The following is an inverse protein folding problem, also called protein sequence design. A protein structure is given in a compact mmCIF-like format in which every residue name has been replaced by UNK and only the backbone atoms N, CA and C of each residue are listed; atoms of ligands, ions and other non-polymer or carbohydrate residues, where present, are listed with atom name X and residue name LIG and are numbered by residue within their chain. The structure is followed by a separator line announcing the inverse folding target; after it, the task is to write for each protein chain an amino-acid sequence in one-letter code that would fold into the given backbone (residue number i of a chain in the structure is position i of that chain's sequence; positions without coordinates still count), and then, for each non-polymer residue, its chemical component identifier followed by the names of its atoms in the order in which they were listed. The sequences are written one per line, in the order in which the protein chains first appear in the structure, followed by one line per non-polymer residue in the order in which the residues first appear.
data_IF_829646786253
#
_entry.id   IF_829646786253
#
_cell.length_a   1.000
_cell.length_b   1.000
_cell.length_c   1.000
_cell.angle_alpha   90.00
_cell.angle_beta   90.00
_cell.angle_gamma   90.00
#
_symmetry.space_group_name_H-M   'P 1'
#
loop_
_entity.id
_entity.type
_entity.pdbx_description
1 polymer ?
#
# COMPACT_ATOMS: atom_id res chain seq x y z
N UNK A 1 -56.60 -64.86 39.78
CA UNK A 1 -56.73 -64.11 38.37
C UNK A 1 -57.18 -62.79 38.74
N UNK A 2 -57.01 -61.79 38.33
CA UNK A 2 -57.75 -60.56 38.03
C UNK A 2 -56.33 -59.32 37.77
N UNK A 3 -56.35 -59.14 36.78
CA UNK A 3 -55.04 -58.24 36.02
C UNK A 3 -56.25 -57.31 36.05
N UNK A 4 -55.29 -55.66 35.93
CA UNK A 4 -55.37 -54.63 34.93
C UNK A 4 -57.25 -54.00 35.19
N UNK A 5 -57.06 -52.49 35.36
CA UNK A 5 -56.24 -51.30 34.70
C UNK A 5 -56.49 -49.81 35.07
N UNK A 6 -55.38 -49.44 35.61
CA UNK A 6 -55.78 -47.95 35.84
C UNK A 6 -55.73 -47.11 34.26
N UNK A 7 -57.11 -46.29 34.21
CA UNK A 7 -57.08 -45.92 33.38
C UNK A 7 -56.47 -44.51 33.31
N UNK A 8 -55.29 -44.39 31.97
CA UNK A 8 -54.55 -43.21 32.03
C UNK A 8 -55.78 -42.22 31.25
N UNK A 9 -55.50 -41.03 31.89
CA UNK A 9 -56.19 -39.95 31.43
C UNK A 9 -55.19 -38.80 30.43
N UNK A 10 -56.24 -39.45 29.41
CA UNK A 10 -55.25 -38.39 28.12
C UNK A 10 -55.62 -36.68 28.51
N UNK A 11 -55.09 -36.37 28.72
CA UNK A 11 -54.99 -34.44 28.82
C UNK A 11 -55.08 -33.99 27.49
N UNK A 12 -56.10 -33.46 27.17
CA UNK A 12 -56.69 -33.19 25.63
C UNK A 12 -56.37 -31.90 26.02
N UNK A 13 -55.15 -31.27 24.74
CA UNK A 13 -54.51 -30.11 24.69
C UNK A 13 -55.70 -28.97 24.57
N UNK A 14 -55.48 -27.59 25.29
CA UNK A 14 -56.16 -26.92 25.03
C UNK A 14 -56.46 -26.57 23.79
N UNK A 15 -57.77 -26.26 23.21
CA UNK A 15 -57.78 -24.89 22.05
C UNK A 15 -56.95 -23.79 22.05
N UNK A 16 -56.17 -23.45 23.53
CA UNK A 16 -55.97 -22.26 23.57
C UNK A 16 -54.43 -22.49 23.04
N UNK A 17 -54.28 -23.59 23.81
CA UNK A 17 -52.72 -24.33 22.98
C UNK A 17 -52.53 -24.48 21.54
N UNK A 18 -53.33 -24.75 21.06
CA UNK A 18 -53.55 -24.84 19.48
C UNK A 18 -53.38 -23.59 18.82
N UNK A 19 -54.56 -22.82 18.92
CA UNK A 19 -54.29 -21.43 18.57
C UNK A 19 -53.02 -21.20 19.09
N UNK A 20 -52.44 -20.78 20.17
CA UNK A 20 -50.89 -19.88 20.29
C UNK A 20 -49.94 -20.90 19.18
N UNK A 21 -49.79 -22.42 19.02
CA UNK A 21 -48.96 -23.11 18.10
C UNK A 21 -49.38 -22.69 16.91
N UNK A 22 -50.21 -22.61 16.75
CA UNK A 22 -50.89 -22.15 15.35
C UNK A 22 -50.37 -20.71 14.59
N UNK A 23 -50.54 -19.39 15.66
CA UNK A 23 -50.06 -18.44 15.76
C UNK A 23 -48.30 -18.52 16.02
N UNK A 24 -47.76 -19.11 16.47
CA UNK A 24 -46.24 -19.07 16.50
C UNK A 24 -45.66 -19.96 15.37
N UNK A 25 -46.43 -20.60 14.73
CA UNK A 25 -45.84 -21.66 13.76
C UNK A 25 -46.28 -20.64 11.89
N UNK A 26 -47.32 -19.63 12.20
CA UNK A 26 -47.29 -18.63 10.96
C UNK A 26 -46.44 -17.97 11.10
N UNK A 27 -46.15 -17.23 12.40
CA UNK A 27 -45.26 -15.94 12.47
C UNK A 27 -43.66 -16.59 12.49
N UNK A 28 -43.37 -17.94 12.15
CA UNK A 28 -42.18 -18.55 12.32
C UNK A 28 -42.26 -18.63 10.82
N UNK A 29 -43.08 -19.61 10.29
CA UNK A 29 -43.07 -19.41 8.91
C UNK A 29 -43.47 -18.23 8.14
N UNK A 30 -43.54 -17.11 8.39
CA UNK A 30 -43.86 -15.62 7.75
C UNK A 30 -42.19 -14.99 8.04
N UNK A 31 -41.67 -15.16 9.22
CA UNK A 31 -39.96 -14.66 9.06
C UNK A 31 -39.14 -15.48 8.55
N UNK A 32 -39.10 -16.66 8.06
CA UNK A 32 -38.71 -17.60 7.39
C UNK A 32 -38.57 -17.50 6.08
N UNK A 33 -40.29 -17.87 5.87
CA UNK A 33 -40.59 -17.22 4.56
C UNK A 33 -39.41 -15.63 3.98
N UNK A 34 -39.70 -14.79 4.70
CA UNK A 34 -39.34 -13.53 4.83
C UNK A 34 -37.98 -13.47 4.67
N UNK A 35 -36.87 -14.07 4.93
CA UNK A 35 -35.64 -13.99 5.24
C UNK A 35 -34.89 -14.89 3.84
N UNK A 36 -36.47 -16.28 3.46
CA UNK A 36 -36.18 -16.44 2.17
C UNK A 36 -37.11 -16.24 0.81
N UNK A 37 -37.86 -14.89 1.18
CA UNK A 37 -37.86 -14.31 0.06
C UNK A 37 -36.66 -14.08 -1.06
N UNK A 38 -36.55 -14.51 -2.33
CA UNK A 38 -35.34 -13.57 -3.25
C UNK A 38 -35.60 -12.12 -3.32
N UNK A 39 -34.77 -11.57 -2.32
CA UNK A 39 -34.73 -10.11 -2.28
C UNK A 39 -34.39 -9.60 -3.43
N UNK A 40 -35.58 -8.82 -3.87
CA UNK A 40 -35.63 -8.05 -5.67
C UNK A 40 -34.69 -8.67 -6.47
N UNK A 41 -35.53 -8.25 -7.65
CA UNK A 41 -34.27 -8.44 -8.74
C UNK A 41 -33.06 -8.63 -8.93
N UNK A 42 -32.55 -9.76 -9.70
CA UNK A 42 -31.01 -9.93 -9.30
C UNK A 42 -30.19 -8.79 -10.22
N UNK A 43 -30.83 -7.79 -10.48
CA UNK A 43 -30.71 -6.88 -11.36
C UNK A 43 -30.23 -5.77 -10.53
N UNK A 44 -31.21 -5.05 -9.18
CA UNK A 44 -31.52 -4.35 -8.50
C UNK A 44 -29.94 -4.26 -7.62
N UNK A 45 -29.27 -3.22 -7.79
CA UNK A 45 -28.33 -2.47 -6.46
C UNK A 45 -28.77 -1.71 -5.59
N UNK A 46 -28.30 -2.95 -4.53
CA UNK A 46 -29.08 -3.07 -3.47
C UNK A 46 -28.17 -2.22 -2.14
N UNK A 47 -26.64 -2.35 -2.52
CA UNK A 47 -25.65 -1.13 -2.24
C UNK A 47 -24.82 -0.48 -3.00
N UNK A 48 -24.80 0.86 -2.67
CA UNK A 48 -24.65 2.05 -3.58
C UNK A 48 -23.68 3.21 -3.11
N UNK A 49 -22.98 3.16 -2.83
CA UNK A 49 -21.86 3.81 -2.23
C UNK A 49 -20.53 4.23 -3.49
N UNK A 50 -20.30 5.45 -2.94
CA UNK A 50 -18.77 6.31 -3.59
C UNK A 50 -17.43 6.50 -2.83
N UNK A 51 -16.98 6.57 -3.16
CA UNK A 51 -15.49 7.08 -2.04
C UNK A 51 -14.23 7.72 -3.44
N UNK A 52 -13.72 8.33 -3.06
CA UNK A 52 -12.90 9.20 -3.88
C UNK A 52 -11.18 8.95 -3.46
N UNK A 53 -10.31 8.36 -4.39
CA UNK A 53 -8.70 8.77 -3.83
C UNK A 53 -8.01 9.52 -5.05
N UNK A 54 -7.18 9.59 -3.90
CA UNK A 54 -6.21 10.20 -4.77
C UNK A 54 -4.71 9.68 -4.61
N UNK A 55 -3.82 9.80 -5.64
CA UNK A 55 -2.20 9.48 -5.14
C UNK A 55 -1.55 10.77 -5.00
N UNK A 56 -0.64 11.29 -4.28
CA UNK A 56 -0.03 12.14 -4.00
C UNK A 56 1.24 11.81 -3.76
N UNK A 57 2.21 11.93 -5.04
CA UNK A 57 3.70 12.00 -5.11
C UNK A 57 4.50 12.97 -4.63
N UNK A 58 5.12 13.14 -3.39
CA UNK A 58 5.75 14.25 -2.95
C UNK A 58 7.16 14.59 -3.23
N UNK A 59 7.93 13.80 -4.17
CA UNK A 59 8.92 13.78 -5.31
C UNK A 59 8.68 15.24 -5.80
N UNK A 60 7.72 14.70 -6.47
CA UNK A 60 7.35 15.74 -8.15
C UNK A 60 6.06 16.42 -7.72
N UNK A 61 5.57 16.45 -6.28
CA UNK A 61 4.42 17.96 -6.30
C UNK A 61 3.25 16.90 -7.05
N UNK A 62 3.10 15.95 -7.53
CA UNK A 62 1.99 15.94 -8.45
C UNK A 62 0.75 15.02 -7.27
N UNK A 63 -0.37 15.53 -8.20
CA UNK A 63 -1.43 14.64 -7.96
C UNK A 63 -2.10 13.32 -8.87
N UNK A 64 -2.15 12.52 -8.92
CA UNK A 64 -3.07 11.57 -9.56
C UNK A 64 -4.34 10.60 -9.77
N UNK A 65 -4.74 9.88 -10.20
CA UNK A 65 -6.23 9.78 -10.07
C UNK A 65 -6.16 8.09 -10.29
N UNK A 66 -6.60 6.85 -9.61
CA UNK A 66 -6.93 5.99 -10.89
C UNK A 66 -7.43 6.52 -12.11
N UNK A 67 -7.13 5.38 -13.03
CA UNK A 67 -7.37 5.57 -14.47
C UNK A 67 -9.23 4.86 -14.38
N UNK A 68 -9.92 5.17 -15.43
CA UNK A 68 -11.51 5.26 -16.00
C UNK A 68 -11.24 3.64 -16.00
N UNK A 69 -12.59 3.62 -16.18
CA UNK A 69 -12.94 2.11 -16.17
C UNK A 69 -12.77 0.92 -16.21
N UNK A 70 -11.62 0.64 -14.35
CA UNK A 70 -11.16 -0.03 -13.70
C UNK A 70 -12.63 -1.04 -13.59
N UNK A 71 -12.57 -2.20 -13.46
CA UNK A 71 -13.55 -2.77 -13.50
C UNK A 71 -14.85 -3.28 -14.61
N UNK A 72 -14.53 -2.60 -15.78
CA UNK A 72 -15.11 -2.68 -16.97
C UNK A 72 -14.15 -3.09 -18.09
N UNK A 73 -13.27 -2.22 -18.00
CA UNK A 73 -12.30 -2.27 -19.18
C UNK A 73 -11.48 -3.81 -19.37
N UNK A 74 -11.89 -4.66 -20.53
CA UNK A 74 -10.68 -6.05 -20.30
C UNK A 74 -9.43 -5.88 -19.88
N UNK A 75 -8.72 -5.24 -19.78
CA UNK A 75 -7.53 -4.97 -19.55
C UNK A 75 -7.22 -4.03 -17.61
N UNK A 76 -8.66 -3.64 -17.25
CA UNK A 76 -8.63 -2.90 -15.94
C UNK A 76 -10.02 -4.13 -15.43
N UNK A 77 -10.02 -5.06 -15.74
CA UNK A 77 -10.91 -5.89 -15.16
C UNK A 77 -10.25 -7.35 -14.97
N UNK A 78 -9.23 -7.50 -14.16
CA UNK A 78 -8.01 -8.67 -14.30
C UNK A 78 -8.80 -9.94 -13.60
N UNK A 79 -9.45 -9.61 -12.24
CA UNK A 79 -9.96 -10.39 -11.14
C UNK A 79 -11.42 -10.20 -11.63
N UNK A 80 -12.12 -11.54 -11.62
CA UNK A 80 -13.46 -11.53 -11.56
C UNK A 80 -13.84 -12.15 -10.26
N UNK A 81 -13.55 -12.24 -9.69
CA UNK A 81 -13.80 -13.70 -7.71
C UNK A 81 -15.07 -12.93 -7.70
N UNK A 82 -15.37 -11.27 -8.11
CA UNK A 82 -16.44 -10.47 -7.12
C UNK A 82 -17.73 -10.25 -8.34
N UNK A 83 -17.40 -11.02 -9.20
CA UNK A 83 -18.74 -10.29 -10.14
C UNK A 83 -19.87 -10.78 -9.86
N UNK A 84 -20.02 -12.50 -9.57
CA UNK A 84 -20.80 -12.08 -8.59
C UNK A 84 -21.77 -11.23 -7.90
N UNK A 85 -20.97 -10.45 -7.35
CA UNK A 85 -21.55 -9.08 -6.26
C UNK A 85 -22.30 -8.28 -7.32
N UNK A 86 -21.85 -8.48 -8.46
CA UNK A 86 -21.75 -6.63 -9.37
C UNK A 86 -23.18 -7.15 -10.52
N UNK A 87 -23.51 -5.62 -10.33
CA UNK A 87 -24.66 -5.88 -11.78
C UNK A 87 -23.73 -6.55 -13.42
N UNK A 88 -24.81 -6.88 -14.09
CA UNK A 88 -24.02 -7.55 -15.35
C UNK A 88 -23.52 -6.89 -16.05
N UNK A 89 -21.81 -6.79 -16.47
CA UNK A 89 -21.51 -5.76 -17.41
C UNK A 89 -19.91 -5.26 -16.63
N UNK A 90 -20.14 -4.91 -14.98
CA UNK A 90 -18.98 -4.39 -14.36
C UNK A 90 -18.88 -5.33 -12.93
N UNK A 91 -17.58 -4.79 -12.70
CA UNK A 91 -17.33 -5.47 -11.13
C UNK A 91 -18.41 -4.69 -10.09
N UNK A 92 -18.72 -5.39 -8.84
CA UNK A 92 -18.94 -4.08 -7.91
C UNK A 92 -18.27 -3.24 -7.42
N UNK A 93 -16.94 -3.45 -7.89
CA UNK A 93 -15.88 -2.00 -7.64
C UNK A 93 -15.35 -1.71 -8.27
N UNK A 94 -15.79 -0.46 -9.51
CA UNK A 94 -15.28 -0.26 -10.10
C UNK A 94 -15.00 1.70 -10.29
N UNK A 95 -14.87 1.90 -11.33
CA UNK A 95 -14.24 3.51 -12.10
C UNK A 95 -15.29 3.10 -12.97
N UNK A 96 -15.84 5.11 -13.28
CA UNK A 96 -16.44 5.50 -14.54
C UNK A 96 -15.67 6.28 -14.95
N UNK A 97 -14.68 7.73 -14.92
CA UNK A 97 -13.76 8.44 -14.99
C UNK A 97 -12.54 8.04 -14.58
N UNK A 98 -11.72 8.66 -14.88
CA UNK A 98 -10.35 9.39 -14.25
C UNK A 98 -10.63 10.47 -13.32
N UNK A 99 -11.48 10.15 -12.51
CA UNK A 99 -12.66 11.30 -11.10
C UNK A 99 -11.34 10.98 -9.99
N UNK A 100 -11.17 9.79 -9.81
CA UNK A 100 -11.00 8.96 -8.66
C UNK A 100 -11.70 8.66 -8.21
N UNK A 101 -13.00 8.54 -8.75
CA UNK A 101 -14.46 8.17 -7.79
C UNK A 101 -14.85 6.89 -7.77
N UNK A 102 -14.07 5.92 -7.11
CA UNK A 102 -14.57 4.70 -6.94
C UNK A 102 -16.23 4.28 -7.02
N UNK A 103 -16.85 3.31 -7.62
CA UNK A 103 -18.27 2.93 -7.23
C UNK A 103 -18.24 1.74 -6.84
N UNK A 104 -19.48 1.76 -5.29
CA UNK A 104 -19.54 0.82 -5.02
C UNK A 104 -20.80 -0.17 -5.14
N UNK A 105 -20.97 -0.73 -6.22
CA UNK A 105 -22.71 -1.03 -6.47
C UNK A 105 -22.94 -2.47 -6.67
N UNK A 106 -23.60 -3.15 -5.52
CA UNK A 106 -23.65 -4.63 -5.51
C UNK A 106 -25.11 -4.88 -5.16
N UNK A 107 -25.31 -6.20 -6.18
CA UNK A 107 -26.99 -6.84 -5.98
C UNK A 107 -26.82 -7.81 -4.86
N UNK A 108 -26.07 -7.76 -4.17
CA UNK A 108 -26.05 -8.07 -2.91
C UNK A 108 -25.44 -7.71 -1.80
N UNK A 109 -25.98 -7.58 -0.47
CA UNK A 109 -25.09 -7.13 0.68
C UNK A 109 -23.98 -7.68 0.60
N UNK A 110 -22.96 -7.22 0.26
CA UNK A 110 -21.42 -7.48 0.92
C UNK A 110 -20.73 -6.63 1.38
N UNK A 111 -19.59 -6.79 2.02
CA UNK A 111 -18.32 -6.04 2.64
C UNK A 111 -17.27 -6.08 1.47
N UNK A 112 -16.83 -4.99 1.05
CA UNK A 112 -15.63 -4.94 0.05
C UNK A 112 -14.43 -3.72 0.73
N UNK A 113 -13.34 -4.11 0.31
CA UNK A 113 -12.14 -3.43 0.87
C UNK A 113 -11.45 -2.69 -0.26
N UNK A 114 -10.77 -2.32 0.12
CA UNK A 114 -9.40 -1.77 -1.13
C UNK A 114 -8.44 -2.94 -1.25
N UNK A 115 -8.27 -3.46 -1.06
CA UNK A 115 -7.96 -4.58 -1.35
C UNK A 115 -8.41 -5.47 -2.87
N UNK A 116 -9.61 -5.16 -2.55
CA UNK A 116 -10.52 -5.86 -3.42
C UNK A 116 -10.76 -5.29 -5.01
N UNK A 117 -10.36 -3.62 -4.46
CA UNK A 117 -10.50 -2.84 -5.75
C UNK A 117 -8.88 -2.94 -6.87
N UNK A 118 -7.79 -3.25 -6.13
CA UNK A 118 -6.94 -3.09 -6.27
C UNK A 118 -6.78 -4.53 -6.88
N UNK A 119 -7.26 -5.49 -6.23
CA UNK A 119 -7.12 -7.02 -6.85
C UNK A 119 -7.90 -7.06 -8.59
N UNK A 120 -8.88 -6.40 -8.22
CA UNK A 120 -10.25 -6.10 -9.56
C UNK A 120 -9.16 -5.59 -10.60
N UNK A 121 -8.74 -4.01 -10.09
CA UNK A 121 -7.79 -3.88 -11.28
C UNK A 121 -6.45 -4.55 -11.90
N UNK A 122 -5.81 -5.35 -11.13
CA UNK A 122 -4.92 -5.96 -11.43
C UNK A 122 -3.52 -5.26 -10.74
N UNK A 123 -3.79 -5.00 -9.85
CA UNK A 123 -2.20 -3.91 -9.40
C UNK A 123 -1.89 -3.99 -8.16
N UNK A 124 -0.96 -4.29 -7.46
CA UNK A 124 -0.26 -4.33 -6.75
C UNK A 124 -0.72 -3.58 -5.03
N UNK A 125 -0.94 -3.96 -3.91
CA UNK A 125 -1.11 -3.11 -2.98
C UNK A 125 -1.06 -3.79 -1.69
N UNK A 126 0.19 -3.59 -0.92
CA UNK A 126 0.36 -3.83 0.20
C UNK A 126 1.41 -2.96 0.84
N UNK A 127 1.93 -3.11 1.75
CA UNK A 127 2.59 -1.98 3.30
C UNK A 127 4.01 -1.62 1.91
N UNK A 128 4.09 -2.08 0.93
CA UNK A 128 5.17 -1.99 0.43
C UNK A 128 4.97 -1.41 -0.89
N UNK A 129 4.16 -1.59 -1.33
CA UNK A 129 3.76 -1.28 -2.96
C UNK A 129 2.00 -1.08 -3.06
N UNK A 130 1.91 0.32 -3.54
CA UNK A 130 1.02 0.58 -4.48
C UNK A 130 0.56 0.67 -5.58
N UNK A 131 0.20 0.44 -6.65
CA UNK A 131 -0.08 0.57 -8.00
C UNK A 131 1.46 0.73 -8.81
N UNK A 132 2.25 1.69 -9.17
CA UNK A 132 3.56 1.61 -9.85
C UNK A 132 4.66 2.34 -8.62
N UNK A 133 4.07 2.27 -7.34
CA UNK A 133 4.47 2.58 -6.50
C UNK A 133 5.45 1.83 -5.87
N UNK A 134 6.60 1.31 -5.28
CA UNK A 134 7.21 0.20 -4.54
C UNK A 134 7.85 0.76 -3.97
N UNK A 135 8.17 1.00 -2.18
CA UNK A 135 8.96 1.13 -1.49
C UNK A 135 10.48 -0.12 -2.07
N UNK A 136 11.40 1.02 -1.89
CA UNK A 136 12.89 0.11 -2.06
C UNK A 136 13.99 0.48 -1.77
N UNK A 137 14.74 -0.47 -0.80
CA UNK A 137 15.82 0.18 0.10
C UNK A 137 17.04 0.98 -0.48
N UNK A 138 17.69 1.72 -0.18
CA UNK A 138 18.84 2.31 -0.21
C UNK A 138 19.76 1.54 -1.17
N UNK A 139 20.23 1.72 -2.42
CA UNK A 139 21.96 1.06 -2.88
C UNK A 139 22.72 1.71 -2.12
N UNK A 140 23.34 0.28 -1.92
CA UNK A 140 25.32 0.13 -0.91
C UNK A 140 26.46 1.36 -1.66
N UNK A 141 26.59 2.12 -1.09
CA UNK A 141 27.94 2.65 -1.69
C UNK A 141 29.16 2.29 -0.66
N UNK A 142 30.34 1.75 -1.28
CA UNK A 142 31.58 1.50 -0.68
C UNK A 142 32.71 1.99 -1.30
N UNK A 143 33.42 1.85 -0.40
CA UNK A 143 34.86 1.93 -0.70
C UNK A 143 35.70 0.81 -1.39
N UNK A 144 35.69 0.48 -2.91
CA UNK A 144 36.64 -0.60 -3.46
C UNK A 144 38.17 -0.03 -3.37
N UNK A 145 38.89 -0.73 -2.09
CA UNK A 145 39.93 -0.87 -2.01
C UNK A 145 40.92 -1.09 -2.91
N UNK A 146 41.14 -2.08 -3.89
CA UNK A 146 42.01 -2.65 -4.85
C UNK A 146 41.56 -2.30 -6.13
N UNK A 147 40.54 -2.00 -6.27
CA UNK A 147 40.06 -1.23 -7.48
C UNK A 147 39.69 -2.52 -8.29
N UNK A 148 39.09 -3.41 -8.06
CA UNK A 148 38.71 -4.51 -8.93
C UNK A 148 37.38 -4.37 -9.38
N UNK A 149 36.57 -3.65 -8.94
CA UNK A 149 35.22 -3.65 -9.36
C UNK A 149 34.32 -4.62 -8.51
N UNK A 150 34.61 -5.28 -7.31
CA UNK A 150 34.19 -6.60 -7.09
C UNK A 150 33.72 -6.19 -5.08
N UNK A 151 33.24 -6.29 -4.38
CA UNK A 151 32.99 -5.96 -3.02
C UNK A 151 33.43 -7.53 -3.04
N UNK A 152 34.53 -7.07 -2.12
CA UNK A 152 35.68 -8.46 -1.99
C UNK A 152 35.94 -8.04 -0.08
N UNK A 153 37.25 -8.84 0.25
CA UNK A 153 38.08 -8.71 1.55
C UNK A 153 38.68 -7.40 1.41
N UNK A 154 38.78 -5.97 1.94
CA UNK A 154 39.48 -5.05 2.25
C UNK A 154 38.93 -3.69 2.07
N UNK A 155 37.51 -4.04 1.19
CA UNK A 155 36.36 -2.86 1.15
C UNK A 155 35.79 -2.73 2.02
N UNK A 156 35.54 -1.52 2.44
CA UNK A 156 34.53 -0.17 3.37
C UNK A 156 32.83 -0.29 3.10
N UNK A 157 32.66 -0.20 3.68
CA UNK A 157 31.03 0.11 3.48
C UNK A 157 30.97 1.55 4.02
N UNK A 158 30.31 2.32 2.97
CA UNK A 158 30.26 3.91 3.16
C UNK A 158 28.84 4.08 4.04
N UNK A 159 27.66 3.29 3.33
CA UNK A 159 26.25 3.72 3.89
C UNK A 159 25.58 2.24 4.63
N UNK A 160 25.65 1.66 5.44
CA UNK A 160 25.53 0.65 5.78
C UNK A 160 23.94 0.60 6.30
N UNK A 161 23.08 0.01 5.22
CA UNK A 161 22.00 0.11 5.60
C UNK A 161 21.23 -1.21 6.54
N UNK A 162 21.13 -0.64 8.11
CA UNK A 162 21.15 -1.26 8.80
C UNK A 162 21.62 -2.22 9.33
N UNK A 163 23.15 -1.57 8.94
CA UNK A 163 23.88 -2.73 9.01
C UNK A 163 24.28 -4.33 8.15
N UNK A 164 23.36 -4.02 7.15
CA UNK A 164 23.84 -4.76 6.11
C UNK A 164 25.12 -4.38 5.09
N UNK A 165 26.24 -5.59 4.62
CA UNK A 165 26.53 -4.89 3.70
C UNK A 165 26.14 -5.67 2.11
N UNK A 166 27.02 -5.55 1.12
CA UNK A 166 27.03 -5.93 0.04
C UNK A 166 26.92 -7.45 0.25
N UNK A 167 26.73 -8.79 -1.08
CA UNK A 167 26.89 -9.95 -1.00
C UNK A 167 28.51 -10.32 -1.67
N UNK A 168 29.57 -10.70 -0.49
CA UNK A 168 30.60 -11.12 -1.22
C UNK A 168 30.75 -11.40 -2.90
N UNK A 169 31.53 -10.95 -3.68
CA UNK A 169 31.39 -11.03 -5.07
C UNK A 169 30.63 -10.12 -5.76
N UNK A 170 30.04 -9.37 -4.97
CA UNK A 170 28.53 -8.23 -5.78
C UNK A 170 29.49 -6.96 -6.37
N UNK A 171 29.18 -7.13 -7.91
CA UNK A 171 29.60 -6.30 -8.72
C UNK A 171 29.48 -4.81 -7.98
N UNK A 172 30.47 -4.17 -8.64
CA UNK A 172 30.40 -2.80 -7.91
C UNK A 172 30.40 -1.61 -9.25
N UNK A 173 29.29 -0.53 -9.26
CA UNK A 173 29.35 0.43 -10.78
C UNK A 173 30.15 2.11 -10.37
N UNK A 174 30.59 2.71 -11.07
CA UNK A 174 30.76 3.98 -10.40
C UNK A 174 29.73 4.57 -11.24
N UNK A 175 29.35 5.65 -10.30
CA UNK A 175 27.86 6.71 -10.24
C UNK A 175 29.09 8.45 -10.36
N UNK A 176 29.49 9.02 -11.14
CA UNK A 176 29.70 10.33 -11.37
C UNK A 176 29.14 11.63 -10.53
N UNK A 177 27.61 11.07 -10.25
CA UNK A 177 27.15 11.88 -9.11
C UNK A 177 27.13 11.73 -7.78
N UNK A 178 28.39 10.85 -7.69
CA UNK A 178 28.33 9.67 -5.99
C UNK A 178 29.68 10.94 -5.89
N UNK A 179 29.48 11.87 -4.97
CA UNK A 179 30.60 13.02 -4.46
C UNK A 179 31.04 12.69 -3.09
N UNK A 180 32.24 13.42 -2.40
CA UNK A 180 32.79 13.79 -0.95
C UNK A 180 33.33 14.76 -0.57
N UNK A 181 33.03 15.42 0.68
CA UNK A 181 33.52 16.65 1.46
C UNK A 181 34.57 16.17 1.34
N UNK A 182 35.81 16.60 0.80
CA UNK A 182 37.37 16.42 1.56
C UNK A 182 37.65 17.37 2.73
N UNK A 183 37.55 16.85 3.89
CA UNK A 183 37.53 17.31 5.25
C UNK A 183 39.33 18.07 5.45
N UNK A 184 39.63 16.68 5.55
CA UNK A 184 41.27 16.72 5.24
C UNK A 184 41.96 17.42 4.22
N UNK A 185 41.64 17.44 3.12
CA UNK A 185 42.46 17.77 2.28
C UNK A 185 43.17 17.05 1.32
N UNK A 186 42.99 15.75 1.75
CA UNK A 186 44.11 14.92 0.85
C UNK A 186 43.72 14.12 0.02
N UNK A 187 42.69 14.98 -1.25
CA UNK A 187 41.60 14.31 -2.17
C UNK A 187 42.17 12.86 -2.21
N UNK A 188 41.40 12.20 -1.67
CA UNK A 188 41.09 10.73 -1.26
C UNK A 188 40.01 10.71 -0.31
N UNK A 189 39.01 9.87 -0.82
CA UNK A 189 37.99 9.59 -0.02
C UNK A 189 38.43 8.82 1.90
N UNK A 190 38.31 9.54 2.93
CA UNK A 190 38.57 8.98 4.03
C UNK A 190 37.53 8.56 4.99
N UNK A 191 37.50 7.30 5.90
CA UNK A 191 36.71 7.15 6.57
C UNK A 191 36.32 8.34 7.65
N UNK A 192 35.07 8.60 7.75
CA UNK A 192 34.43 9.90 8.53
C UNK A 192 34.17 10.78 7.66
N UNK A 193 34.62 10.78 6.57
CA UNK A 193 34.24 12.15 5.29
C UNK A 193 32.66 11.65 4.91
N UNK A 194 31.92 12.89 4.80
CA UNK A 194 30.89 13.21 4.35
C UNK A 194 30.54 12.65 2.45
N UNK A 195 29.79 11.64 2.45
CA UNK A 195 29.64 11.31 1.05
C UNK A 195 28.01 11.49 0.50
N UNK A 196 27.76 11.97 -0.46
CA UNK A 196 26.90 12.87 -0.78
C UNK A 196 26.31 12.62 -1.98
N UNK A 197 25.24 12.60 -2.93
CA UNK A 197 24.93 12.70 -4.13
C UNK A 197 24.48 13.96 -5.22
N UNK A 198 25.33 14.04 -5.22
CA UNK A 198 25.61 15.92 -6.78
C UNK A 198 24.51 15.61 -7.66
N UNK A 199 23.32 16.02 -7.15
CA UNK A 199 22.06 15.80 -8.03
C UNK A 199 22.64 16.43 -9.63
N UNK A 200 22.75 17.64 -9.28
CA UNK A 200 22.84 18.65 -10.26
C UNK A 200 24.34 18.51 -11.28
N UNK A 201 25.20 17.76 -10.94
CA UNK A 201 26.78 17.33 -10.75
C UNK A 201 27.57 18.70 -11.03
N UNK A 202 27.21 20.04 -10.65
CA UNK A 202 27.95 20.80 -10.37
C UNK A 202 29.32 20.82 -9.54
N UNK A 203 29.53 19.74 -8.72
CA UNK A 203 30.52 19.76 -7.64
C UNK A 203 30.85 20.66 -6.41
N UNK A 204 29.14 20.85 -6.13
CA UNK A 204 29.16 22.03 -5.01
C UNK A 204 27.67 21.47 -4.30
N UNK A 205 27.98 21.35 -2.89
CA UNK A 205 26.81 21.01 -1.90
C UNK A 205 26.00 21.79 -2.25
N UNK A 206 24.48 21.59 -2.24
CA UNK A 206 23.45 22.46 -2.10
C UNK A 206 22.22 21.47 -1.16
N UNK A 207 21.78 22.45 -0.44
CA UNK A 207 20.73 22.31 0.59
C UNK A 207 19.66 21.65 -0.15
N UNK A 208 19.60 20.49 0.09
CA UNK A 208 18.34 19.63 -0.67
C UNK A 208 18.63 18.14 -1.44
N UNK A 209 20.08 18.47 -1.33
CA UNK A 209 20.70 17.08 -2.26
C UNK A 209 20.91 15.64 -1.32
N UNK A 210 20.70 14.38 -1.71
CA UNK A 210 20.84 13.54 -0.64
C UNK A 210 22.01 13.30 -0.16
N UNK A 211 22.45 13.04 0.99
CA UNK A 211 23.37 12.85 2.16
C UNK A 211 23.14 11.37 2.18
N UNK A 212 24.37 10.49 1.61
CA UNK A 212 24.67 9.24 1.86
C UNK A 212 24.96 8.53 2.98
N UNK A 213 26.37 9.06 3.22
CA UNK A 213 26.89 8.69 4.22
C UNK A 213 27.36 9.75 5.19
N UNK A 214 26.89 10.83 6.66
CA UNK A 214 27.96 11.55 7.53
C UNK A 214 27.17 12.29 7.63
N UNK A 215 27.11 13.44 8.36
CA UNK A 215 26.19 14.65 8.28
C UNK A 215 26.51 16.10 7.42
N UNK A 216 25.09 16.05 6.94
CA UNK A 216 25.65 16.95 5.67
C UNK A 216 26.29 18.36 6.09
N UNK A 217 27.19 18.59 4.98
CA UNK A 217 27.63 19.47 5.31
C UNK A 217 27.50 21.20 4.91
N UNK A 218 27.93 21.99 5.35
CA UNK A 218 27.87 23.83 4.95
C UNK A 218 27.40 23.52 3.36
N UNK A 219 25.93 24.25 3.41
CA UNK A 219 25.92 24.82 1.95
C UNK A 219 27.04 25.67 1.01
N UNK A 220 27.24 25.26 -0.26
CA UNK A 220 28.19 25.41 -1.00
C UNK A 220 29.66 24.56 -0.84
N UNK A 221 29.59 23.92 -0.23
CA UNK A 221 30.97 23.07 0.00
C UNK A 221 31.36 22.29 -1.41
N UNK A 222 32.59 22.59 -1.54
CA UNK A 222 33.13 21.43 -2.91
C UNK A 222 33.21 20.48 -2.75
N UNK A 223 32.85 20.05 -3.44
CA UNK A 223 32.98 18.06 -3.55
C UNK A 223 34.13 17.68 -4.36
N UNK A 224 34.63 16.49 -4.19
CA UNK A 224 35.39 15.75 -4.48
C UNK A 224 34.77 14.41 -5.32
N UNK A 225 35.26 13.57 -6.13
CA UNK A 225 35.24 12.41 -6.93
C UNK A 225 36.30 11.56 -6.06
N UNK A 226 35.95 10.52 -5.94
CA UNK A 226 37.18 9.67 -5.82
C UNK A 226 36.58 8.06 -6.51
N UNK A 227 37.61 7.53 -8.01
CA UNK A 227 36.58 6.65 -8.04
C UNK A 227 37.32 5.20 -7.22
N UNK A 228 37.58 5.16 -6.33
CA UNK A 228 36.92 3.75 -5.23
C UNK A 228 36.18 4.44 -4.70
N UNK A 229 35.08 5.29 -4.68
CA UNK A 229 33.73 4.97 -3.82
C UNK A 229 32.63 4.67 -5.12
N UNK A 230 32.25 3.55 -5.14
CA UNK A 230 31.38 2.91 -6.11
C UNK A 230 30.02 2.67 -5.18
N UNK A 231 29.31 1.89 -5.70
CA UNK A 231 28.12 1.64 -5.12
C UNK A 231 27.12 0.19 -6.27
N UNK A 232 26.33 -0.62 -5.09
CA UNK A 232 25.96 -1.82 -5.76
C UNK A 232 24.76 -1.76 -6.93
N UNK A 233 24.63 -1.40 -7.51
CA UNK A 233 23.86 -1.29 -8.90
C UNK A 233 22.66 -2.42 -8.87
N UNK A 234 21.70 -2.07 -8.04
CA UNK A 234 20.87 -3.39 -8.00
C UNK A 234 19.52 -3.71 -9.07
N UNK A 235 19.39 -2.71 -9.92
CA UNK A 235 18.89 -2.21 -10.79
C UNK A 235 19.14 -2.43 -11.89
N UNK A 236 20.76 -2.29 -12.64
CA UNK A 236 21.20 -2.08 -13.24
C UNK A 236 20.63 -1.03 -14.26
N UNK A 237 20.85 0.71 -13.58
CA UNK A 237 19.73 1.74 -14.38
C UNK A 237 20.95 2.21 -14.74
N UNK A 238 22.83 1.83 -13.87
CA UNK A 238 23.81 3.09 -14.03
C UNK A 238 23.80 4.12 -13.39
N UNK A 239 22.90 4.24 -12.50
CA UNK A 239 22.92 5.44 -11.21
C UNK A 239 22.69 4.93 -10.01
N UNK A 240 23.00 5.81 -8.81
CA UNK A 240 22.81 5.15 -7.55
C UNK A 240 21.37 6.06 -7.22
N UNK A 241 20.36 4.86 -6.52
CA UNK A 241 19.20 5.11 -5.68
C UNK A 241 19.20 5.22 -4.51
N UNK A 242 19.17 6.55 -4.04
CA UNK A 242 18.29 6.68 -2.02
C UNK A 242 16.97 5.61 -2.37
N UNK A 243 16.21 5.33 -1.02
CA UNK A 243 15.85 5.04 -0.36
C UNK A 243 14.38 5.40 -0.80
N UNK A 244 13.75 4.27 -1.08
CA UNK A 244 11.81 4.83 -1.67
C UNK A 244 11.10 4.41 -0.18
N UNK A 245 10.83 5.23 0.32
CA UNK A 245 9.88 4.67 1.69
C UNK A 245 8.55 3.67 1.52
N UNK A 246 7.91 3.18 2.28
CA UNK A 246 6.67 2.68 2.06
C UNK A 246 5.27 3.52 1.97
N UNK A 247 4.57 3.35 0.83
CA UNK A 247 3.60 4.25 0.70
C UNK A 247 2.79 4.11 2.00
N UNK A 248 2.11 5.14 2.65
CA UNK A 248 0.99 5.75 3.64
C UNK A 248 -0.51 5.86 2.95
N UNK A 249 -1.44 5.53 3.67
CA UNK A 249 -2.75 6.10 3.68
C UNK A 249 -3.09 7.26 4.51
N UNK A 250 -3.76 8.53 4.41
CA UNK A 250 -4.47 9.23 4.83
C UNK A 250 -5.74 9.21 4.38
N UNK A 251 -6.64 10.09 5.43
CA UNK A 251 -7.83 10.44 4.96
C UNK A 251 -8.07 11.89 5.24
N UNK A 252 -8.32 12.69 4.04
CA UNK A 252 -8.73 13.81 4.39
C UNK A 252 -9.46 14.22 4.80
N UNK A 253 -9.77 14.82 5.99
CA UNK A 253 -11.30 15.26 6.92
C UNK A 253 -10.95 15.01 7.88
N UNK A 254 -10.27 13.78 8.21
CA UNK A 254 -9.87 13.51 9.62
C UNK A 254 -8.69 14.18 10.73
N UNK A 255 -8.75 14.28 11.56
CA UNK A 255 -6.98 14.31 12.47
C UNK A 255 -6.53 13.18 12.30
N UNK A 256 -6.96 12.27 11.98
CA UNK A 256 -6.37 11.34 11.91
C UNK A 256 -5.33 10.98 10.77
N UNK A 257 -3.94 11.77 10.66
CA UNK A 257 -3.04 11.45 9.70
C UNK A 257 -2.70 10.21 8.91
N UNK A 258 -2.71 9.08 9.86
CA UNK A 258 -2.49 7.86 9.09
C UNK A 258 -3.84 6.96 9.41
N UNK A 259 -4.48 5.76 8.41
CA UNK A 259 -5.94 5.28 8.72
C UNK A 259 -4.76 3.94 8.39
N UNK A 260 -5.10 2.85 9.71
CA UNK A 260 -4.54 1.77 9.92
C UNK A 260 -5.35 0.71 8.91
N UNK A 261 -4.97 0.19 8.20
CA UNK A 261 -5.15 -1.51 7.58
C UNK A 261 -6.52 -1.99 7.67
N UNK A 262 -7.66 -1.70 8.50
CA UNK A 262 -9.13 -2.31 8.57
C UNK A 262 -9.71 -1.06 8.73
N UNK A 263 -10.09 -0.88 7.33
CA UNK A 263 -11.67 -0.03 7.22
C UNK A 263 -12.50 -1.12 6.74
N UNK A 264 -13.85 -0.48 7.13
CA UNK A 264 -15.28 0.12 6.68
C UNK A 264 -15.60 0.66 6.00
N UNK A 265 -15.85 0.91 4.69
CA UNK A 265 -16.18 1.99 3.45
C UNK A 265 -16.80 3.40 4.43
N UNK A 266 -16.34 4.66 4.44
CA UNK A 266 -16.32 5.43 4.85
C UNK A 266 -17.84 6.68 3.96
N UNK A 267 -18.38 7.70 4.64
CA UNK A 267 -19.78 8.19 4.32
C UNK A 267 -19.12 9.91 3.84
N UNK A 268 -18.57 10.35 2.73
CA UNK A 268 -18.01 11.37 2.10
C UNK A 268 -17.03 11.97 2.22
N UNK A 269 -15.71 10.72 2.30
CA UNK A 269 -14.26 11.39 2.49
C UNK A 269 -13.85 11.15 1.69
N UNK A 270 -12.53 11.89 1.46
CA UNK A 270 -11.49 11.64 -0.08
C UNK A 270 -9.96 11.13 0.72
N UNK A 271 -9.78 9.77 0.17
CA UNK A 271 -8.66 8.99 0.49
C UNK A 271 -7.72 9.44 0.12
N UNK A 272 -6.61 9.65 0.27
CA UNK A 272 -5.22 10.40 -0.26
C UNK A 272 -3.97 9.25 -0.04
N UNK A 273 -3.59 8.58 -0.70
CA UNK A 273 -2.40 7.72 -0.38
C UNK A 273 -0.83 8.24 -1.13
N UNK A 274 -0.31 8.44 0.25
CA UNK A 274 0.87 9.50 -0.33
C UNK A 274 2.13 8.09 -0.51
N UNK A 275 2.69 8.68 -1.64
CA UNK A 275 3.70 8.01 -2.10
C UNK A 275 5.50 8.57 -1.92
N UNK A 276 5.57 9.50 -0.76
CA UNK A 276 7.04 9.87 -0.29
C UNK A 276 6.80 10.78 0.65
N UNK A 277 7.76 10.69 1.73
CA UNK A 277 7.98 10.93 3.06
C UNK A 277 9.11 11.40 3.74
N UNK A 278 9.89 11.79 3.24
CA UNK A 278 11.53 12.06 3.58
C UNK A 278 11.25 12.94 5.19
N UNK A 279 9.98 14.36 4.98
CA UNK A 279 10.19 14.46 6.57
C UNK A 279 8.81 14.90 7.04
N UNK A 280 7.67 13.97 6.50
CA UNK A 280 7.08 13.52 7.79
C UNK A 280 6.23 12.94 8.87
N UNK A 281 7.91 12.37 8.93
CA UNK A 281 7.74 12.09 10.87
C UNK A 281 7.57 13.08 11.91
N UNK A 282 7.52 14.14 11.17
CA UNK A 282 7.40 15.08 12.05
C UNK A 282 5.93 15.48 12.37
N UNK A 283 5.28 15.84 11.34
CA UNK A 283 4.30 17.07 10.94
C UNK A 283 2.68 16.07 10.78
N UNK A 284 2.92 14.46 10.68
CA UNK A 284 1.50 13.63 10.37
C UNK A 284 1.44 13.08 11.46
N UNK A 285 2.86 12.72 12.38
CA UNK A 285 2.70 11.28 13.36
C UNK A 285 2.31 9.96 12.46
N UNK A 286 2.53 10.00 10.95
CA UNK A 286 2.95 9.09 10.24
C UNK A 286 3.81 7.78 10.53
N UNK A 287 4.76 6.91 11.21
CA UNK A 287 5.47 6.01 10.96
C UNK A 287 4.89 4.98 11.25
N UNK A 288 5.02 3.86 10.11
CA UNK A 288 4.65 2.40 10.28
C UNK A 288 5.02 2.40 11.83
#
# INVERSE_FOLDING_TARGET
MASERARGSASGVSRRTIVVGLIVLTIVGAVVAFQFLPYGDPNAIVQHWRLKIHFYDFRTGTNSTPPAYIGFAPQLWVNHTLDRFGPPGYSPISTRDDSGTIYIESNYPAIFTFGDFFNIWGQPFSSTCVWNYCAAPAELVVYDRDNDNVWNTGDTAINPVSGTTPSYGAQLSLDPKIKYWDANGDNIWSPGEVVLYDTNNNNVYESGEPVIAGSAPPNSTPLKSDPLVKFVDTNINGGWNDLIPAPVMSDNGSNEGCVHRQYGLSNNKDWIIVLYASNLAGSFGCLP
#
